data_IF_531834867022
#
_entry.id   IF_531834867022
#
_cell.length_a   1.000
_cell.length_b   1.000
_cell.length_c   1.000
_cell.angle_alpha   90.00
_cell.angle_beta   90.00
_cell.angle_gamma   90.00
#
_symmetry.space_group_name_H-M   'P 1'
#
loop_
_entity.id
_entity.type
_entity.pdbx_description
1 polymer ?
#
# COMPACT_ATOMS: atom_id res chain seq x y z
N UNK A 1 20.72 -27.22 0.21
CA UNK A 1 21.50 -27.62 -0.29
C UNK A 1 21.49 -27.58 -2.25
N UNK A 2 21.36 -26.04 -2.35
CA UNK A 2 21.65 -25.76 -3.97
C UNK A 2 21.77 -24.60 -3.85
N UNK A 3 22.68 -23.94 -4.74
CA UNK A 3 22.68 -22.65 -5.41
C UNK A 3 21.13 -22.41 -5.69
N UNK A 4 20.44 -20.77 -5.42
CA UNK A 4 18.97 -20.45 -5.21
C UNK A 4 18.60 -21.33 -6.73
N UNK A 5 17.53 -21.92 -6.95
CA UNK A 5 16.44 -22.66 -7.89
C UNK A 5 16.69 -22.09 -9.28
N UNK A 6 16.16 -20.22 -8.68
CA UNK A 6 15.62 -19.79 -9.89
C UNK A 6 16.63 -18.78 -9.84
N UNK A 7 17.17 -18.39 -9.43
CA UNK A 7 18.66 -17.22 -9.14
C UNK A 7 19.57 -16.87 -8.49
N UNK A 8 20.61 -16.92 -9.57
CA UNK A 8 22.15 -17.09 -9.52
C UNK A 8 22.63 -16.44 -8.38
N UNK A 9 22.09 -17.02 -6.78
CA UNK A 9 22.81 -16.53 -5.79
C UNK A 9 23.88 -17.59 -5.02
N UNK A 10 24.88 -17.54 -4.48
CA UNK A 10 25.52 -18.66 -4.05
C UNK A 10 25.07 -18.67 -2.81
N UNK A 11 25.23 -19.92 -2.80
CA UNK A 11 24.83 -20.51 -0.84
C UNK A 11 26.21 -19.06 -0.21
N UNK A 12 26.96 -18.69 -0.15
CA UNK A 12 27.38 -17.95 0.19
C UNK A 12 27.23 -16.54 0.79
N UNK A 13 26.77 -16.13 -1.03
CA UNK A 13 25.96 -14.81 -0.49
C UNK A 13 25.05 -14.57 0.57
N UNK A 14 23.74 -15.55 0.17
CA UNK A 14 22.81 -16.05 0.82
C UNK A 14 22.89 -15.53 2.23
N UNK A 15 24.21 -16.40 3.11
CA UNK A 15 24.84 -16.26 4.48
C UNK A 15 25.23 -14.85 4.45
N UNK A 16 25.82 -14.15 3.76
CA UNK A 16 26.45 -12.86 3.79
C UNK A 16 25.23 -11.98 4.10
N UNK A 17 23.76 -12.12 3.48
CA UNK A 17 22.87 -10.94 3.39
C UNK A 17 22.25 -11.10 4.26
N UNK A 18 22.36 -12.74 4.66
CA UNK A 18 21.45 -13.18 6.08
C UNK A 18 22.27 -12.67 7.07
N UNK A 19 23.65 -12.39 7.57
CA UNK A 19 24.28 -11.82 8.16
C UNK A 19 24.11 -10.02 8.72
N UNK A 20 23.33 -9.55 7.72
CA UNK A 20 23.07 -8.06 7.11
C UNK A 20 21.56 -7.87 8.75
N UNK A 21 21.17 -9.18 8.96
CA UNK A 21 19.90 -9.04 9.65
C UNK A 21 20.25 -9.96 10.49
N UNK A 22 20.61 -10.84 11.14
CA UNK A 22 21.75 -11.56 12.28
C UNK A 22 22.83 -10.11 13.22
N UNK A 23 23.56 -9.52 12.45
CA UNK A 23 24.49 -8.56 13.76
C UNK A 23 23.67 -7.59 13.90
N UNK A 24 22.54 -7.72 14.26
CA UNK A 24 21.22 -6.50 15.11
C UNK A 24 21.66 -6.48 16.55
N UNK A 25 21.87 -5.49 16.93
CA UNK A 25 22.09 -5.30 18.47
C UNK A 25 20.55 -4.26 18.73
N UNK A 26 19.90 -4.86 19.39
CA UNK A 26 18.59 -4.43 20.20
C UNK A 26 19.05 -3.48 21.10
N UNK A 27 19.73 -2.51 21.63
CA UNK A 27 19.24 -1.10 22.75
C UNK A 27 17.71 -1.34 23.13
N UNK A 28 17.70 -0.99 24.68
CA UNK A 28 16.58 -0.54 25.25
C UNK A 28 16.34 0.86 25.00
N UNK A 29 15.66 1.51 24.47
CA UNK A 29 15.39 3.37 24.88
C UNK A 29 13.60 3.31 25.38
N UNK A 30 13.29 3.88 26.54
CA UNK A 30 11.39 4.27 27.12
C UNK A 30 11.78 6.02 26.53
N UNK A 31 10.36 5.65 25.36
CA UNK A 31 10.03 6.59 24.53
C UNK A 31 8.79 7.27 25.94
N UNK A 32 9.24 8.58 25.86
CA UNK A 32 7.99 9.38 26.51
C UNK A 32 6.85 9.65 25.50
N UNK A 33 5.68 9.06 25.60
CA UNK A 33 4.44 9.43 24.92
C UNK A 33 3.53 10.81 25.65
N UNK A 34 2.66 11.41 24.64
CA UNK A 34 1.93 12.56 25.12
C UNK A 34 1.11 11.48 26.14
N UNK A 35 0.98 10.37 26.47
CA UNK A 35 -0.34 10.13 27.24
C UNK A 35 0.22 9.40 28.66
N UNK A 36 1.08 9.46 29.01
CA UNK A 36 2.48 9.14 29.85
C UNK A 36 3.04 7.81 29.62
N UNK A 37 3.63 7.49 29.32
CA UNK A 37 4.60 6.49 29.68
C UNK A 37 4.10 4.91 28.90
N UNK A 38 4.28 4.74 28.14
CA UNK A 38 4.33 3.30 27.31
C UNK A 38 5.35 3.23 27.36
N UNK A 39 6.05 2.08 27.53
CA UNK A 39 7.71 1.10 27.88
C UNK A 39 7.72 0.71 25.78
N UNK A 40 8.12 2.00 25.11
CA UNK A 40 8.54 1.59 23.80
C UNK A 40 9.75 0.88 23.37
N UNK A 41 10.00 -0.61 23.22
CA UNK A 41 11.20 -0.71 22.58
C UNK A 41 12.43 -0.51 21.70
N UNK A 42 13.05 0.42 21.28
CA UNK A 42 13.66 0.97 20.40
C UNK A 42 15.16 0.26 20.26
N UNK A 43 15.25 -0.93 19.50
CA UNK A 43 16.20 -1.43 18.84
C UNK A 43 16.94 -0.85 17.79
N UNK A 44 18.19 0.47 18.71
CA UNK A 44 18.90 0.67 17.97
C UNK A 44 20.23 0.38 17.13
N UNK A 45 20.71 0.37 16.04
CA UNK A 45 21.59 -0.18 15.38
C UNK A 45 22.43 1.27 15.56
N UNK A 46 23.57 1.51 15.81
CA UNK A 46 24.50 2.82 15.60
C UNK A 46 24.32 3.47 16.84
N UNK A 47 25.84 3.68 16.94
CA UNK A 47 26.61 4.48 18.07
C UNK A 47 26.30 5.80 18.40
N UNK A 48 25.75 6.35 17.25
CA UNK A 48 25.60 7.83 16.96
C UNK A 48 23.81 7.85 16.85
N UNK A 49 22.61 7.41 16.92
CA UNK A 49 21.54 7.57 17.31
C UNK A 49 20.86 8.35 16.28
N UNK A 50 21.59 7.92 14.95
CA UNK A 50 20.73 9.06 13.84
C UNK A 50 19.69 8.16 12.92
N UNK A 51 19.88 7.03 12.50
CA UNK A 51 19.60 6.14 11.73
C UNK A 51 18.39 5.36 13.13
N UNK A 52 17.22 5.56 13.36
CA UNK A 52 15.73 5.39 14.45
C UNK A 52 14.90 4.34 13.87
N UNK A 53 15.38 3.18 14.51
CA UNK A 53 14.47 1.75 13.97
C UNK A 53 13.96 1.61 15.58
N UNK A 54 12.55 1.83 15.59
CA UNK A 54 11.31 1.75 16.40
C UNK A 54 10.71 0.86 16.28
N UNK A 55 11.05 -0.11 17.44
CA UNK A 55 9.80 -1.09 17.22
C UNK A 55 8.82 -1.25 18.54
N UNK A 56 7.60 -1.07 18.77
CA UNK A 56 6.62 -0.79 19.83
C UNK A 56 6.42 -2.41 19.97
N UNK A 57 7.22 -2.80 20.54
CA UNK A 57 6.65 -4.54 21.72
C UNK A 57 5.74 -4.13 22.24
N UNK A 58 4.81 -4.81 22.81
CA UNK A 58 4.55 -5.43 24.50
C UNK A 58 5.84 -5.90 25.34
N UNK A 59 6.14 -5.47 26.59
CA UNK A 59 7.12 -5.81 27.19
C UNK A 59 6.86 -7.30 27.16
N UNK A 60 7.50 -8.41 26.24
CA UNK A 60 8.31 -9.75 26.61
C UNK A 60 9.04 -9.50 27.36
N UNK A 61 10.31 -9.37 27.37
CA UNK A 61 11.39 -9.10 28.25
C UNK A 61 12.00 -8.08 28.84
N UNK A 62 12.17 -7.46 30.20
CA UNK A 62 13.31 -6.81 30.04
C UNK A 62 14.94 -6.83 30.50
N UNK A 63 15.69 -6.89 30.14
CA UNK A 63 17.34 -7.24 30.70
C UNK A 63 17.84 -8.62 29.77
N UNK A 64 17.03 -8.67 28.39
CA UNK A 64 17.95 -9.92 27.45
C UNK A 64 19.26 -8.88 27.20
N UNK A 65 20.52 -8.94 27.13
CA UNK A 65 21.61 -8.64 25.63
C UNK A 65 21.04 -8.96 24.60
N UNK A 66 21.06 -8.28 23.45
CA UNK A 66 21.21 -8.68 22.26
C UNK A 66 22.35 -9.04 22.07
N UNK A 67 22.80 -10.28 21.71
CA UNK A 67 23.95 -10.85 21.33
C UNK A 67 23.93 -10.69 19.90
N UNK A 68 25.01 -9.90 19.47
CA UNK A 68 24.84 -9.72 18.06
C UNK A 68 24.93 -11.98 17.39
N UNK A 69 23.95 -12.08 16.69
CA UNK A 69 24.63 -13.50 16.33
C UNK A 69 24.74 -13.56 14.88
N UNK A 70 26.22 -14.17 15.67
CA UNK A 70 27.46 -14.89 14.38
C UNK A 70 26.95 -15.62 13.50
N UNK A 71 26.71 -15.42 12.13
CA UNK A 71 25.92 -16.06 11.60
C UNK A 71 27.64 -16.89 10.47
N UNK A 72 26.76 -18.63 10.68
CA UNK A 72 28.23 -19.39 10.20
C UNK A 72 27.75 -20.39 8.79
N UNK A 73 28.71 -20.18 8.12
CA UNK A 73 28.15 -20.77 6.58
C UNK A 73 28.13 -22.24 7.12
N UNK A 74 26.79 -23.06 7.17
CA UNK A 74 26.21 -23.93 7.15
C UNK A 74 26.25 -25.28 5.86
N UNK A 75 27.20 -25.73 5.61
CA UNK A 75 27.70 -26.72 3.79
C UNK A 75 25.97 -27.02 4.13
N UNK A 76 25.55 -27.17 2.59
CA UNK A 76 24.26 -27.27 2.18
C UNK A 76 22.81 -27.09 3.18
N UNK A 77 23.17 -25.96 4.29
CA UNK A 77 22.67 -25.91 5.27
C UNK A 77 21.79 -26.77 6.88
N UNK A 78 22.84 -27.59 6.57
CA UNK A 78 23.08 -29.12 7.92
C UNK A 78 23.88 -27.72 8.96
N UNK A 79 23.03 -27.78 9.86
CA UNK A 79 23.55 -26.94 11.55
C UNK A 79 24.74 -27.55 12.25
N UNK A 80 24.41 -29.31 11.82
CA UNK A 80 25.73 -29.81 12.58
C UNK A 80 27.03 -29.82 11.84
N UNK A 81 27.19 -29.33 10.58
CA UNK A 81 28.44 -28.79 9.86
C UNK A 81 28.47 -27.44 9.60
N UNK A 82 28.56 -26.54 10.41
CA UNK A 82 29.09 -25.18 10.70
C UNK A 82 30.41 -24.94 10.47
N UNK A 83 30.65 -24.30 9.64
CA UNK A 83 32.02 -23.28 9.20
C UNK A 83 32.05 -22.18 9.52
N UNK A 84 33.12 -21.54 9.16
CA UNK A 84 33.29 -20.22 9.06
C UNK A 84 32.44 -19.38 9.59
N UNK A 85 32.62 -18.41 10.35
CA UNK A 85 31.94 -17.26 10.86
C UNK A 85 31.57 -16.00 9.16
N UNK A 86 30.58 -16.15 8.52
CA UNK A 86 30.27 -15.45 7.59
C UNK A 86 29.97 -13.91 8.08
N UNK A 87 30.31 -12.77 7.39
CA UNK A 87 30.39 -11.01 7.71
C UNK A 87 29.24 -10.61 6.73
N UNK A 88 28.75 -9.49 7.10
CA UNK A 88 27.59 -8.72 5.95
C UNK A 88 28.13 -8.79 4.71
N UNK A 89 27.21 -9.30 3.75
CA UNK A 89 27.79 -8.97 2.06
C UNK A 89 26.57 -8.66 1.50
N UNK A 90 26.32 -8.49 0.12
CA UNK A 90 25.53 -8.22 -0.80
C UNK A 90 25.27 -8.87 -1.73
N UNK A 91 24.52 -9.20 -2.83
CA UNK A 91 24.49 -10.11 -4.26
C UNK A 91 25.34 -10.01 -5.30
N UNK A 92 26.70 -10.54 -5.37
CA UNK A 92 27.83 -9.73 -6.83
C UNK A 92 26.70 -8.63 -7.81
N UNK A 93 25.57 -9.56 -8.34
CA UNK A 93 25.57 -9.13 -9.87
C UNK A 93 24.50 -7.98 -9.25
N UNK A 94 24.23 -7.58 -7.99
CA UNK A 94 23.47 -6.31 -8.05
C UNK A 94 24.77 -5.05 -7.37
N UNK A 95 26.09 -5.44 -7.25
CA UNK A 95 26.74 -4.45 -7.54
C UNK A 95 27.55 -4.01 -8.37
N UNK A 96 27.66 -2.59 -8.49
CA UNK A 96 28.67 -2.18 -9.48
C UNK A 96 29.90 -2.94 -9.81
N UNK A 97 30.09 -2.69 -11.60
CA UNK A 97 31.24 -3.97 -11.96
C UNK A 97 32.50 -3.24 -11.61
N UNK A 98 32.62 -2.14 -11.49
CA UNK A 98 34.10 -1.22 -10.94
C UNK A 98 34.12 -1.64 -9.42
N UNK A 99 33.24 -1.43 -8.34
CA UNK A 99 32.76 -1.88 -7.42
C UNK A 99 33.73 -2.77 -6.13
N UNK A 100 35.01 -1.48 -5.56
CA UNK A 100 35.68 -2.73 -4.55
C UNK A 100 35.06 -4.01 -3.89
N UNK A 101 35.71 -4.97 -3.92
CA UNK A 101 35.06 -6.34 -2.83
C UNK A 101 35.24 -5.45 -1.48
N UNK A 102 35.98 -4.41 -1.31
CA UNK A 102 35.93 -3.99 0.08
C UNK A 102 35.23 -3.03 0.52
N UNK A 103 34.41 -2.36 -0.33
CA UNK A 103 33.34 -1.97 -0.36
C UNK A 103 31.63 -2.82 0.71
N UNK A 104 31.59 -4.00 0.02
CA UNK A 104 30.53 -4.61 0.02
C UNK A 104 30.54 -6.16 0.35
N UNK A 105 31.76 -6.50 0.74
CA UNK A 105 32.07 -8.12 1.32
C UNK A 105 32.96 -7.74 2.10
N UNK A 106 34.12 -6.91 2.51
CA UNK A 106 34.70 -7.07 4.03
C UNK A 106 34.11 -6.76 5.40
N UNK A 107 34.51 -7.19 6.40
CA UNK A 107 34.39 -6.84 7.50
C UNK A 107 33.89 -5.43 8.08
N UNK A 108 33.10 -5.10 8.33
CA UNK A 108 33.01 -3.46 8.72
C UNK A 108 33.23 -2.77 10.24
N UNK A 109 34.49 -2.62 10.47
CA UNK A 109 34.60 -2.30 12.15
C UNK A 109 33.24 -1.11 12.45
N UNK A 110 32.47 -1.20 13.02
CA UNK A 110 31.74 0.12 13.72
C UNK A 110 30.35 0.09 12.57
N UNK A 111 29.62 -0.82 11.66
CA UNK A 111 28.97 -0.57 11.39
C UNK A 111 28.19 -1.51 11.37
N UNK A 112 27.08 -1.65 12.00
CA UNK A 112 25.80 -2.88 11.68
C UNK A 112 25.40 -3.56 10.39
N UNK A 113 25.02 -4.67 10.44
CA UNK A 113 24.21 -5.63 9.26
C UNK A 113 23.14 -4.89 8.33
N UNK A 114 22.21 -4.34 9.44
CA UNK A 114 20.72 -3.58 8.82
C UNK A 114 21.67 -2.38 8.16
N UNK A 115 22.40 -1.27 8.84
CA UNK A 115 22.81 -0.13 7.95
C UNK A 115 23.65 -0.46 6.90
N UNK A 116 24.89 -1.10 6.99
CA UNK A 116 25.17 -1.88 5.63
C UNK A 116 24.19 -2.06 4.40
N UNK A 117 23.10 -3.02 5.15
CA UNK A 117 21.83 -3.34 4.21
C UNK A 117 21.34 -1.40 3.47
N UNK A 118 20.84 -0.74 4.47
CA UNK A 118 20.53 0.71 4.14
C UNK A 118 21.17 1.26 3.42
N UNK A 119 22.58 1.67 3.30
CA UNK A 119 23.53 2.04 2.77
C UNK A 119 23.60 1.30 1.53
N UNK A 120 23.75 0.31 1.08
CA UNK A 120 24.05 -0.33 0.00
C UNK A 120 22.98 -0.60 -1.24
N UNK A 121 21.36 -0.69 -0.72
CA UNK A 121 20.10 -0.36 -1.06
C UNK A 121 20.24 0.71 -1.60
N UNK A 122 20.64 1.97 -1.24
CA UNK A 122 20.18 3.47 -1.69
C UNK A 122 21.64 3.89 -2.28
N UNK A 123 22.78 3.32 -2.21
CA UNK A 123 23.80 3.65 -3.10
C UNK A 123 23.67 3.37 -4.69
N UNK A 124 23.35 4.25 -5.33
CA UNK A 124 23.66 4.52 -6.90
C UNK A 124 24.61 4.52 -7.74
N UNK A 125 25.44 4.42 -7.32
CA UNK A 125 27.24 4.15 -7.77
C UNK A 125 27.66 3.26 -7.44
N UNK A 126 27.60 2.32 -6.35
CA UNK A 126 28.04 0.94 -5.76
C UNK A 126 27.61 -0.06 -5.54
N UNK A 127 26.12 0.11 -5.46
CA UNK A 127 25.17 -0.52 -4.89
C UNK A 127 23.91 -0.55 -5.63
N UNK A 128 23.01 -1.28 -4.74
CA UNK A 128 21.61 -1.69 -5.43
C UNK A 128 20.44 -0.67 -5.96
N UNK A 129 21.10 0.81 -6.04
CA UNK A 129 20.25 1.95 -5.56
C UNK A 129 19.11 2.01 -7.05
N UNK A 130 19.84 1.91 -8.40
CA UNK A 130 19.05 1.53 -9.32
C UNK A 130 18.08 0.80 -9.34
N UNK A 131 18.13 -0.35 -9.06
CA UNK A 131 16.66 -1.43 -8.73
C UNK A 131 15.82 -0.52 -7.79
N UNK A 132 16.17 -0.38 -6.59
CA UNK A 132 15.67 0.13 -5.46
C UNK A 132 14.45 1.42 -6.25
N UNK A 133 15.54 2.08 -7.27
CA UNK A 133 14.61 3.17 -7.76
C UNK A 133 13.24 2.76 -8.41
N UNK A 134 13.83 1.62 -9.89
CA UNK A 134 13.28 0.83 -10.27
C UNK A 134 11.92 0.42 -9.78
N UNK A 135 11.73 -0.43 -8.59
CA UNK A 135 10.62 -0.87 -7.73
C UNK A 135 10.24 -0.49 -7.07
N UNK A 136 10.67 1.21 -6.70
CA UNK A 136 9.86 2.22 -5.94
C UNK A 136 9.04 2.95 -7.03
N UNK A 137 9.40 3.21 -8.16
CA UNK A 137 8.51 3.90 -9.17
C UNK A 137 7.57 3.23 -9.69
N UNK A 138 7.95 1.84 -9.87
CA UNK A 138 6.82 0.86 -9.92
C UNK A 138 5.75 0.54 -9.21
N UNK A 139 6.16 0.71 -8.42
CA UNK A 139 5.08 0.84 -6.76
C UNK A 139 4.39 1.59 -6.98
N UNK A 140 4.68 3.18 -7.52
CA UNK A 140 4.22 4.38 -7.32
C UNK A 140 2.98 3.92 -8.46
N UNK A 141 4.05 3.65 -9.76
CA UNK A 141 2.84 3.56 -10.43
C UNK A 141 1.93 2.78 -10.52
N UNK A 142 2.05 1.54 -10.17
CA UNK A 142 1.08 0.50 -9.69
C UNK A 142 -0.05 0.92 -8.73
N UNK A 143 0.33 1.25 -7.82
CA UNK A 143 -0.82 2.62 -6.97
C UNK A 143 -1.87 3.17 -7.30
N UNK A 144 -1.82 4.19 -8.36
CA UNK A 144 -2.14 5.21 -9.64
C UNK A 144 -3.11 4.77 -10.80
N UNK A 145 -2.51 3.34 -11.12
CA UNK A 145 -3.17 2.44 -12.13
C UNK A 145 -3.64 1.22 -12.17
N UNK A 146 -3.50 0.70 -11.16
CA UNK A 146 -4.02 -0.16 -10.25
C UNK A 146 -2.83 -1.84 -10.76
N UNK A 147 -2.17 -1.52 -11.95
CA UNK A 147 -0.82 -2.42 -12.14
C UNK A 147 0.43 -1.57 -12.60
N UNK A 148 1.45 -2.23 -12.18
CA UNK A 148 2.69 -1.37 -12.33
C UNK A 148 3.18 -1.79 -13.66
N UNK A 149 4.36 -0.62 -14.12
CA UNK A 149 5.52 -1.55 -15.00
C UNK A 149 5.40 -2.61 -15.62
N UNK A 150 6.35 -3.30 -14.41
CA UNK A 150 6.61 -3.94 -13.72
C UNK A 150 5.27 -5.14 -13.30
N UNK A 151 3.95 -5.77 -13.64
CA UNK A 151 2.72 -6.51 -13.28
C UNK A 151 3.66 -7.68 -11.52
N UNK A 152 4.71 -7.89 -11.53
CA UNK A 152 5.31 -8.43 -10.50
C UNK A 152 5.97 -7.84 -9.37
N UNK A 153 5.24 -6.49 -8.65
CA UNK A 153 5.40 -5.50 -7.65
C UNK A 153 6.71 -6.03 -6.97
N UNK A 154 6.60 -7.61 -6.18
CA UNK A 154 7.67 -8.48 -5.43
C UNK A 154 9.09 -8.81 -5.82
N UNK A 155 8.44 -9.05 -7.64
CA UNK A 155 9.71 -9.85 -8.11
C UNK A 155 10.25 -9.26 -9.85
N UNK A 156 11.28 -8.62 -9.85
CA UNK A 156 11.76 -8.09 -11.03
C UNK A 156 13.25 -8.70 -11.03
N UNK A 157 13.34 -10.77 -10.85
CA UNK A 157 14.31 -11.00 -11.44
C UNK A 157 13.69 -12.17 -12.32
N UNK A 158 14.00 -12.93 -12.47
CA UNK A 158 13.92 -14.07 -14.53
C UNK A 158 12.32 -14.31 -13.88
N UNK A 159 11.57 -14.62 -12.47
CA UNK A 159 10.80 -15.44 -12.50
C UNK A 159 9.17 -13.71 -12.40
N UNK A 160 10.09 -12.66 -12.42
CA UNK A 160 8.90 -12.06 -12.60
C UNK A 160 8.58 -11.31 -13.89
N UNK A 161 7.31 -10.91 -13.90
CA UNK A 161 7.44 -9.94 -15.89
C UNK A 161 7.96 -9.10 -16.06
N UNK A 162 8.22 -9.31 -17.35
CA UNK A 162 9.01 -8.02 -17.81
C UNK A 162 7.86 -6.68 -17.97
N UNK A 163 8.85 -5.48 -17.82
CA UNK A 163 8.02 -4.35 -17.92
C UNK A 163 7.68 -4.10 -19.34
N UNK A 164 6.49 -3.30 -19.24
CA UNK A 164 5.70 -3.27 -20.65
C UNK A 164 6.45 -1.99 -21.39
N UNK A 165 6.52 -0.96 -20.30
CA UNK A 165 7.56 0.39 -21.08
C UNK A 165 9.15 0.69 -19.98
N UNK A 166 9.80 -0.54 -20.66
CA UNK A 166 11.54 -0.29 -19.92
C UNK A 166 12.09 1.12 -20.18
N UNK A 167 11.65 1.61 -21.07
CA UNK A 167 12.58 3.04 -20.88
C UNK A 167 11.45 4.12 -20.15
N UNK A 168 10.37 3.97 -20.07
CA UNK A 168 9.66 4.99 -18.87
C UNK A 168 10.03 4.30 -17.71
N UNK A 169 10.41 3.25 -17.69
CA UNK A 169 10.92 2.50 -16.19
C UNK A 169 12.07 3.47 -15.97
N UNK A 170 13.06 3.05 -16.41
CA UNK A 170 13.96 3.49 -16.22
C UNK A 170 13.99 5.06 -16.42
N UNK A 171 13.55 5.50 -17.45
CA UNK A 171 13.32 7.17 -17.37
C UNK A 171 12.92 7.79 -15.42
N UNK A 172 11.87 7.09 -15.38
CA UNK A 172 11.30 7.44 -13.62
C UNK A 172 12.49 7.13 -12.72
N UNK A 173 12.80 6.03 -12.71
CA UNK A 173 13.98 5.50 -11.63
C UNK A 173 15.27 6.86 -11.47
N UNK A 174 15.66 6.93 -12.97
CA UNK A 174 16.49 7.84 -13.44
C UNK A 174 16.03 9.36 -12.46
N UNK A 175 14.90 9.95 -12.58
CA UNK A 175 14.31 11.30 -12.00
C UNK A 175 13.69 10.74 -10.88
N UNK A 176 13.42 9.60 -9.47
CA UNK A 176 13.70 9.57 -9.09
C UNK A 176 15.31 10.08 -7.81
N UNK A 177 16.06 9.42 -8.45
CA UNK A 177 17.39 9.68 -8.00
C UNK A 177 17.60 11.01 -8.14
N UNK A 178 17.55 11.10 -9.31
CA UNK A 178 18.08 13.55 -9.75
C UNK A 178 17.51 13.68 -9.03
N UNK A 179 15.89 13.91 -8.42
CA UNK A 179 15.55 14.61 -7.36
C UNK A 179 15.95 14.26 -6.38
N UNK A 180 16.76 13.53 -5.49
CA UNK A 180 17.38 13.53 -4.30
C UNK A 180 16.04 12.30 -3.90
N UNK A 181 15.59 11.43 -4.56
CA UNK A 181 14.33 10.40 -3.46
C UNK A 181 13.43 10.78 -3.35
N UNK A 182 12.87 12.11 -3.82
CA UNK A 182 11.50 12.95 -3.27
C UNK A 182 10.47 12.10 -3.97
N UNK A 183 9.76 11.67 -3.32
CA UNK A 183 8.78 10.90 -4.24
C UNK A 183 7.27 11.20 -4.62
N UNK A 184 7.11 13.03 -4.04
CA UNK A 184 6.31 14.22 -4.15
C UNK A 184 6.57 14.41 -6.06
N UNK A 185 8.08 14.70 -6.15
CA UNK A 185 8.14 14.86 -7.81
C UNK A 185 7.48 13.98 -8.75
N UNK A 186 7.54 12.35 -8.48
CA UNK A 186 7.25 11.53 -9.40
C UNK A 186 6.10 11.14 -9.28
N UNK A 187 5.10 11.65 -8.19
CA UNK A 187 3.46 11.57 -8.14
C UNK A 187 2.80 12.93 -9.10
N UNK A 188 3.51 13.89 -9.02
CA UNK A 188 3.36 15.30 -9.72
C UNK A 188 3.70 14.82 -11.34
N UNK A 189 4.67 13.74 -11.83
CA UNK A 189 4.98 13.76 -13.09
C UNK A 189 4.11 12.69 -13.92
N UNK A 190 3.27 11.67 -12.70
CA UNK A 190 2.43 10.93 -12.69
C UNK A 190 1.29 11.48 -13.00
N UNK A 191 1.07 12.54 -12.35
CA UNK A 191 -0.48 12.98 -12.59
C UNK A 191 -0.65 14.18 -13.44
N UNK A 192 0.60 14.60 -13.63
CA UNK A 192 0.17 15.56 -14.42
C UNK A 192 0.55 14.99 -16.40
N UNK A 193 0.52 13.80 -16.22
CA UNK A 193 1.10 12.93 -17.89
C UNK A 193 -0.11 13.32 -18.53
N UNK A 194 0.05 12.92 -19.73
CA UNK A 194 -1.46 12.54 -20.75
C UNK A 194 -1.84 11.11 -20.33
N UNK A 195 -1.51 10.07 -19.89
CA UNK A 195 -1.61 8.99 -19.67
C UNK A 195 -2.37 8.85 -18.28
N UNK A 196 -2.39 9.69 -17.51
CA UNK A 196 -2.69 9.74 -16.58
C UNK A 196 -4.65 10.47 -16.55
N UNK A 197 -4.12 11.23 -17.27
CA UNK A 197 -5.28 12.33 -17.78
C UNK A 197 -6.25 11.71 -18.58
N UNK A 198 -6.02 10.76 -19.33
CA UNK A 198 -7.35 9.91 -19.89
C UNK A 198 -8.66 8.94 -19.49
N UNK A 199 -9.51 8.81 -20.66
CA UNK A 199 -10.51 9.07 -19.54
C UNK A 199 -11.10 7.53 -19.96
N UNK A 200 -11.82 6.72 -18.82
CA UNK A 200 -12.30 5.28 -19.10
C UNK A 200 -12.88 5.06 -20.45
N UNK A 201 -13.91 6.37 -20.81
CA UNK A 201 -14.76 6.05 -22.28
C UNK A 201 -13.09 5.78 -23.22
N UNK A 202 -12.98 4.53 -24.24
CA UNK A 202 -12.52 4.18 -25.17
C UNK A 202 -12.82 5.27 -26.34
N UNK A 203 -11.91 6.39 -26.77
CA UNK A 203 -11.86 6.94 -28.05
C UNK A 203 -12.40 6.64 -29.11
N UNK A 204 -13.02 6.54 -29.90
CA UNK A 204 -13.32 6.24 -31.12
C UNK A 204 -12.14 5.68 -32.03
N UNK A 205 -11.17 6.84 -32.26
CA UNK A 205 -9.85 5.90 -32.79
C UNK A 205 -9.19 5.02 -32.86
N UNK A 206 -9.22 4.98 -31.19
CA UNK A 206 -8.95 3.90 -31.00
C UNK A 206 -9.13 2.01 -31.30
N UNK A 207 -10.26 2.33 -31.09
CA UNK A 207 -11.43 0.72 -31.26
C UNK A 207 -11.19 0.79 -32.91
N UNK A 208 -11.19 -0.59 -33.31
CA UNK A 208 -11.20 -0.58 -34.73
C UNK A 208 -12.97 -0.70 -35.02
N UNK A 209 -13.08 -0.74 -36.41
CA UNK A 209 -14.16 -1.03 -36.71
C UNK A 209 -15.22 -1.83 -36.66
N UNK A 210 -14.99 -3.19 -35.77
CA UNK A 210 -15.09 -4.34 -34.85
C UNK A 210 -15.91 -3.69 -33.57
N UNK A 211 -15.05 -2.57 -33.03
CA UNK A 211 -15.19 -2.24 -31.26
C UNK A 211 -13.81 -2.46 -30.85
N UNK A 212 -12.70 -3.40 -31.25
CA UNK A 212 -11.64 -3.87 -30.40
C UNK A 212 -10.36 -2.92 -30.25
N UNK A 213 -9.53 -3.12 -29.70
CA UNK A 213 -8.42 -2.75 -29.45
C UNK A 213 -7.63 -3.42 -29.69
N UNK A 214 -6.45 -3.24 -30.40
CA UNK A 214 -5.24 -4.70 -30.43
C UNK A 214 -4.30 -5.04 -28.91
N UNK A 215 -4.49 -4.33 -28.29
CA UNK A 215 -4.56 -4.20 -26.71
C UNK A 215 -5.63 -4.50 -25.95
N UNK A 216 -5.98 -5.66 -25.85
CA UNK A 216 -7.83 -5.71 -25.01
C UNK A 216 -7.29 -5.78 -23.65
N UNK A 217 -6.13 -6.39 -23.01
CA UNK A 217 -5.81 -5.85 -21.67
C UNK A 217 -5.16 -4.49 -20.95
N UNK A 218 -4.94 -3.84 -21.83
CA UNK A 218 -4.58 -2.25 -21.42
C UNK A 218 -3.17 -2.65 -20.74
N UNK A 219 -2.43 -3.41 -21.38
CA UNK A 219 -0.87 -2.81 -20.88
C UNK A 219 -0.22 -1.65 -21.25
N UNK A 220 -0.87 -1.28 -22.43
CA UNK A 220 0.14 -0.34 -23.10
C UNK A 220 -0.87 1.11 -22.78
N UNK A 221 -1.91 1.22 -21.73
CA UNK A 221 -2.63 2.32 -21.01
C UNK A 221 -2.65 3.29 -22.01
N UNK A 222 -3.71 3.02 -23.10
CA UNK A 222 -4.50 3.65 -23.80
C UNK A 222 -5.69 4.01 -23.31
N UNK A 223 -6.07 3.71 -22.45
CA UNK A 223 -7.29 4.56 -21.24
C UNK A 223 -7.48 4.23 -20.03
N UNK A 224 -8.48 4.74 -19.23
CA UNK A 224 -7.86 4.70 -17.73
C UNK A 224 -8.99 3.19 -17.75
N UNK A 225 -8.55 2.65 -16.61
CA UNK A 225 -9.00 1.32 -16.25
C UNK A 225 -9.84 2.43 -14.87
N UNK A 226 -11.14 1.35 -14.35
CA UNK A 226 -11.54 1.89 -12.77
C UNK A 226 -11.24 1.16 -11.95
N UNK A 227 -10.88 1.96 -10.68
CA UNK A 227 -9.93 0.91 -9.92
C UNK A 227 -10.65 0.86 -8.69
N UNK A 228 -10.82 -0.40 -7.82
CA UNK A 228 -11.74 -0.46 -6.68
C UNK A 228 -10.84 -0.07 -5.90
N UNK A 229 -11.95 0.85 -5.09
CA UNK A 229 -11.45 1.30 -3.72
C UNK A 229 -11.19 -0.14 -2.81
N UNK A 230 -10.11 0.21 -1.76
CA UNK A 230 -8.90 -0.66 -0.65
C UNK A 230 -10.32 -0.94 0.36
N UNK A 231 -9.81 -1.58 0.80
CA UNK A 231 -11.50 -2.30 2.36
C UNK A 231 -11.10 -1.07 3.31
N UNK A 232 -9.95 -0.07 3.55
CA UNK A 232 -10.11 1.08 4.55
C UNK A 232 -10.85 2.57 4.23
N UNK A 233 -10.57 2.40 2.50
CA UNK A 233 -10.99 3.33 1.93
C UNK A 233 -12.22 3.36 1.52
N UNK A 234 -12.71 2.28 1.18
CA UNK A 234 -14.77 1.73 1.16
C UNK A 234 -15.05 1.82 2.79
N UNK A 235 -14.53 1.81 3.74
CA UNK A 235 -15.33 2.32 5.24
C UNK A 235 -14.80 3.46 5.38
N UNK A 236 -13.80 4.13 5.51
CA UNK A 236 -13.40 5.36 5.60
C UNK A 236 -14.55 6.49 4.41
N UNK A 237 -15.16 6.17 3.18
CA UNK A 237 -15.99 6.42 2.87
C UNK A 237 -17.86 6.42 3.13
N UNK A 238 -17.65 5.23 3.95
CA UNK A 238 -18.94 5.35 4.52
C UNK A 238 -19.09 6.12 5.78
N UNK A 239 -17.89 6.10 6.69
CA UNK A 239 -18.03 7.51 7.41
C UNK A 239 -17.95 8.95 7.17
N UNK A 240 -17.38 8.86 5.93
CA UNK A 240 -17.16 10.39 5.31
C UNK A 240 -18.84 10.73 4.76
N UNK A 241 -19.43 10.16 3.64
CA UNK A 241 -20.42 10.32 3.39
C UNK A 241 -21.52 10.89 4.71
N UNK A 242 -21.71 10.00 5.67
CA UNK A 242 -21.94 10.34 7.00
C UNK A 242 -21.73 11.40 7.72
N UNK A 243 -20.60 12.37 7.42
CA UNK A 243 -20.06 13.24 8.21
C UNK A 243 -19.26 12.85 9.39
N UNK A 244 -18.89 11.72 9.91
CA UNK A 244 -18.69 11.17 10.86
C UNK A 244 -16.79 10.73 10.84
N UNK A 245 -16.41 11.02 9.91
CA UNK A 245 -14.80 10.44 9.56
C UNK A 245 -14.08 11.41 10.46
N UNK A 246 -13.39 11.46 11.60
CA UNK A 246 -12.71 11.75 11.93
C UNK A 246 -10.67 11.93 11.41
N UNK A 247 -10.54 12.97 10.77
CA UNK A 247 -9.10 12.68 10.29
C UNK A 247 -8.17 13.61 11.41
N UNK A 248 -8.38 13.47 12.63
CA UNK A 248 -7.35 13.52 13.63
C UNK A 248 -6.17 12.23 13.32
N UNK A 249 -4.66 12.86 13.37
CA UNK A 249 -3.81 11.70 13.59
C UNK A 249 -3.44 11.42 14.74
N UNK A 250 -2.97 10.08 14.71
CA UNK A 250 -2.33 9.48 16.18
C UNK A 250 -3.21 9.26 17.21
N UNK A 251 -2.16 8.67 18.37
CA UNK A 251 -3.60 8.14 19.26
C UNK A 251 -3.87 6.80 19.52
N UNK A 252 -4.50 6.63 19.94
CA UNK A 252 -5.34 4.99 20.34
C UNK A 252 -6.10 4.78 19.23
N UNK A 253 -5.82 3.04 18.74
CA UNK A 253 -6.81 2.86 17.70
C UNK A 253 -7.63 1.92 18.31
N UNK A 254 -9.16 1.47 17.96
CA UNK A 254 -10.11 0.76 18.25
C UNK A 254 -10.25 -0.41 17.34
N UNK A 255 -11.22 -1.52 18.09
CA UNK A 255 -11.43 -2.62 17.58
C UNK A 255 -12.71 -2.58 16.76
N UNK A 256 -13.03 -1.60 17.13
CA UNK A 256 -14.81 -1.46 16.59
C UNK A 256 -14.52 -0.58 15.34
N UNK A 257 -15.54 -1.33 14.32
CA UNK A 257 -15.36 -0.94 12.97
C UNK A 257 -16.56 0.26 13.27
N UNK A 258 -17.22 0.87 13.85
CA UNK A 258 -17.79 1.84 13.92
C UNK A 258 -16.97 3.75 13.70
N UNK A 259 -15.95 3.18 14.81
CA UNK A 259 -14.82 3.85 15.71
C UNK A 259 -14.56 5.39 13.97
N UNK A 260 -15.23 6.58 14.36
CA UNK A 260 -15.06 7.49 13.35
C UNK A 260 -13.52 7.44 12.99
N UNK A 261 -12.55 7.11 13.63
CA UNK A 261 -11.43 7.40 12.98
C UNK A 261 -11.16 6.36 11.26
N UNK A 262 -10.26 7.18 10.83
CA UNK A 262 -9.51 6.70 9.51
C UNK A 262 -9.01 5.43 9.52
N UNK A 263 -9.46 4.23 8.74
CA UNK A 263 -9.05 2.93 8.91
C UNK A 263 -7.65 2.42 9.13
N UNK A 264 -6.82 3.88 8.71
CA UNK A 264 -5.24 3.06 8.96
C UNK A 264 -4.94 3.38 10.58
N UNK A 265 -5.72 3.78 11.45
CA UNK A 265 -5.86 4.14 12.79
C UNK A 265 -6.43 2.97 13.59
N UNK A 266 -7.14 2.25 12.71
CA UNK A 266 -7.76 1.13 13.98
C UNK A 266 -7.09 0.04 14.16
N UNK A 267 -7.27 -0.59 15.36
CA UNK A 267 -6.45 -1.43 16.22
C UNK A 267 -6.23 -2.75 15.22
N UNK A 268 -5.44 -3.63 15.07
CA UNK A 268 -5.53 -4.74 14.33
C UNK A 268 -4.99 -5.91 15.27
N UNK A 269 -5.58 -6.86 15.61
CA UNK A 269 -5.53 -7.68 16.78
C UNK A 269 -6.18 -8.93 16.00
N UNK A 270 -4.79 -9.89 15.98
CA UNK A 270 -4.86 -11.84 15.06
C UNK A 270 -6.06 -12.47 15.33
N UNK A 271 -6.49 -12.26 16.52
CA UNK A 271 -7.12 -13.33 16.87
C UNK A 271 -8.90 -12.52 16.89
N UNK A 272 -8.47 -11.44 16.38
CA UNK A 272 -10.36 -10.28 16.29
C UNK A 272 -10.03 -9.29 14.86
N UNK A 273 -9.94 -9.90 13.38
CA UNK A 273 -10.18 -8.95 12.24
C UNK A 273 -11.41 -7.95 12.65
N UNK A 274 -11.03 -7.09 11.89
CA UNK A 274 -12.37 -6.17 11.30
C UNK A 274 -13.29 -7.06 10.07
N UNK A 275 -15.16 -7.33 10.44
CA UNK A 275 -15.22 -8.33 9.20
C UNK A 275 -15.49 -7.22 8.13
N UNK A 276 -15.78 -6.14 7.79
CA UNK A 276 -15.60 -5.34 7.08
C UNK A 276 -14.44 -5.01 5.81
N UNK A 277 -13.59 -5.20 6.97
CA UNK A 277 -11.98 -5.33 5.95
C UNK A 277 -11.77 -6.39 6.01
N UNK A 278 -12.21 -7.58 6.27
CA UNK A 278 -11.69 -8.81 5.51
C UNK A 278 -12.53 -9.56 4.48
N UNK A 279 -13.86 -8.77 4.24
CA UNK A 279 -14.83 -9.16 3.37
C UNK A 279 -14.14 -8.17 1.99
N UNK A 280 -13.62 -6.76 2.08
CA UNK A 280 -13.29 -6.11 1.19
C UNK A 280 -11.76 -6.46 0.73
N UNK A 281 -10.89 -7.78 0.81
CA UNK A 281 -9.77 -7.54 0.87
C UNK A 281 -8.58 -7.06 1.65
N UNK A 282 -8.81 -7.11 2.33
CA UNK A 282 -7.76 -6.08 3.70
C UNK A 282 -6.83 -6.85 3.72
N UNK A 283 -5.62 -6.58 3.93
CA UNK A 283 -4.62 -7.26 4.31
C UNK A 283 -4.13 -8.27 5.02
N UNK A 284 -3.58 -9.11 4.75
CA UNK A 284 -2.83 -10.19 6.39
C UNK A 284 -1.96 -9.53 6.85
N UNK A 285 -2.10 -8.84 8.09
CA UNK A 285 -0.79 -8.42 9.11
C UNK A 285 0.33 -9.40 9.10
N UNK A 286 0.58 -10.99 8.99
CA UNK A 286 1.30 -11.48 9.15
C UNK A 286 2.30 -11.83 7.78
N UNK A 287 2.13 -11.23 6.59
CA UNK A 287 2.77 -11.29 5.40
C UNK A 287 3.17 -10.55 4.97
N UNK A 288 3.89 -9.97 3.73
CA UNK A 288 4.31 -9.19 2.97
C UNK A 288 3.47 -9.43 1.67
N UNK A 289 2.57 -8.26 1.49
CA UNK A 289 1.73 -8.35 0.25
C UNK A 289 2.55 -7.23 -0.79
N UNK A 290 2.31 -7.75 -2.54
CA UNK A 290 3.26 -7.10 -3.34
C UNK A 290 2.26 -5.82 -3.98
N UNK A 291 0.60 -7.03 -3.97
CA UNK A 291 -0.61 -6.87 -4.54
C UNK A 291 -2.05 -7.34 -4.43
N UNK A 292 -2.86 -6.25 -3.95
CA UNK A 292 -3.99 -6.98 -3.02
C UNK A 292 -4.49 -7.60 -3.99
N UNK A 293 -5.55 -8.66 -3.35
CA UNK A 293 -6.19 -9.60 -4.34
C UNK A 293 -7.56 -8.53 -4.36
N UNK A 294 -8.35 -8.24 -5.63
CA UNK A 294 -9.65 -7.38 -5.49
C UNK A 294 -10.63 -8.58 -5.82
N UNK A 295 -11.91 -9.32 -5.40
CA UNK A 295 -12.87 -9.81 -5.32
C UNK A 295 -14.30 -9.41 -5.24
N UNK A 296 -14.90 -9.71 -6.74
CA UNK A 296 -16.42 -9.39 -6.56
C UNK A 296 -17.14 -10.47 -6.07
N UNK A 297 -17.56 -10.42 -4.91
CA UNK A 297 -18.50 -11.78 -4.39
C UNK A 297 -19.93 -11.18 -3.92
N UNK A 298 -21.10 -11.97 -4.38
CA UNK A 298 -22.32 -11.64 -3.41
C UNK A 298 -22.51 -11.22 -2.03
N UNK A 299 -21.58 -12.07 -1.26
CA UNK A 299 -21.56 -11.26 0.75
C UNK A 299 -21.07 -10.20 0.67
N UNK A 300 -20.26 -9.21 -0.32
CA UNK A 300 -19.90 -8.38 -0.43
C UNK A 300 -20.94 -7.21 -0.81
N UNK A 301 -21.61 -7.47 -1.75
CA UNK A 301 -22.97 -6.44 -1.85
C UNK A 301 -24.00 -6.62 -0.63
N UNK A 302 -23.89 -8.42 -0.44
CA UNK A 302 -25.01 -8.18 1.02
C UNK A 302 -24.79 -7.32 2.24
N UNK A 303 -23.50 -7.55 2.43
CA UNK A 303 -22.92 -6.74 3.27
C UNK A 303 -23.63 -4.83 3.15
N UNK A 304 -23.11 -4.70 2.11
CA UNK A 304 -23.41 -3.44 1.68
C UNK A 304 -25.03 -2.90 1.99
N UNK A 305 -25.73 -3.92 1.98
CA UNK A 305 -27.30 -4.33 1.41
C UNK A 305 -27.77 -4.20 3.43
N UNK A 306 -27.44 -4.85 3.65
CA UNK A 306 -27.86 -5.55 5.38
C UNK A 306 -26.97 -5.38 6.53
N UNK A 307 -25.63 -4.44 6.26
CA UNK A 307 -25.04 -4.69 7.24
C UNK A 307 -25.40 -2.97 8.41
N UNK A 308 -25.23 -3.40 9.79
CA UNK A 308 -26.09 -1.86 10.76
C UNK A 308 -25.21 -1.04 10.46
N UNK A 309 -23.76 -1.28 9.98
CA UNK A 309 -22.58 -0.09 9.80
C UNK A 309 -23.06 0.84 8.92
N UNK A 310 -23.57 -0.06 7.67
CA UNK A 310 -23.77 0.71 6.46
C UNK A 310 -25.29 1.45 6.91
N UNK A 311 -26.23 0.38 7.61
CA UNK A 311 -27.22 1.73 7.71
C UNK A 311 -27.38 2.37 8.30
N UNK A 312 -26.56 2.61 9.62
CA UNK A 312 -26.49 4.00 10.38
C UNK A 312 -25.31 4.71 9.73
N UNK A 313 -24.22 4.23 8.36
CA UNK A 313 -24.16 5.24 7.91
C UNK A 313 -25.15 6.07 6.75
N UNK A 314 -25.73 5.46 6.25
CA UNK A 314 -27.06 5.86 5.28
C UNK A 314 -27.95 6.57 6.19
N UNK A 315 -27.89 6.51 7.58
CA UNK A 315 -28.89 7.11 8.51
C UNK A 315 -28.63 8.81 8.30
N UNK A 316 -27.04 8.71 9.17
CA UNK A 316 -26.07 10.17 9.16
C UNK A 316 -25.78 10.94 7.90
N UNK A 317 -25.89 9.81 6.38
CA UNK A 317 -26.14 10.70 5.55
C UNK A 317 -27.33 11.25 4.87
N UNK A 318 -28.36 10.75 4.98
CA UNK A 318 -29.46 11.22 5.47
C UNK A 318 -29.51 12.41 6.71
N UNK A 319 -29.52 12.36 7.56
CA UNK A 319 -29.59 13.61 8.37
C UNK A 319 -28.77 15.11 7.62
N UNK A 320 -27.16 14.34 7.13
CA UNK A 320 -26.61 15.60 6.42
C UNK A 320 -27.05 16.02 5.06
N UNK A 321 -27.71 15.46 4.16
CA UNK A 321 -28.44 16.08 3.11
C UNK A 321 -30.00 16.90 3.68
N UNK A 322 -30.48 16.61 4.52
CA UNK A 322 -31.70 17.25 5.55
C UNK A 322 -31.21 18.56 6.24
N UNK A 323 -30.28 18.40 6.54
CA UNK A 323 -29.81 19.57 7.16
C UNK A 323 -29.25 20.89 6.22
N UNK A 324 -28.82 20.42 4.69
CA UNK A 324 -28.29 21.39 3.85
C UNK A 324 -29.82 22.27 3.48
N UNK A 325 -29.45 23.35 3.32
CA UNK A 325 -30.56 24.38 2.82
C UNK A 325 -30.76 24.14 0.97
N UNK A 326 -31.73 23.24 1.27
CA UNK A 326 -32.25 22.51 -0.53
C UNK A 326 -33.58 23.30 -0.72
N UNK A 327 -33.44 23.78 -2.13
CA UNK A 327 -34.80 23.60 -3.02
C UNK A 327 -35.79 22.97 -2.84
N UNK A 328 -35.23 21.83 -3.63
CA UNK A 328 -35.94 21.05 -4.13
C UNK A 328 -35.74 19.19 -3.92
N UNK A 329 -36.51 18.46 -4.17
CA UNK A 329 -35.74 17.00 -4.38
C UNK A 329 -34.51 16.75 -5.12
N UNK A 330 -34.78 17.65 -6.15
CA UNK A 330 -33.71 17.38 -7.56
C UNK A 330 -32.67 18.23 -6.61
N UNK A 331 -32.21 19.13 -5.75
CA UNK A 331 -30.65 19.62 -5.52
C UNK A 331 -30.98 18.56 -4.14
N UNK A 332 -31.24 17.93 -3.54
CA UNK A 332 -30.95 16.99 -2.73
C UNK A 332 -30.75 15.20 -2.90
N UNK A 333 -30.98 14.99 -4.43
CA UNK A 333 -30.16 13.83 -5.12
C UNK A 333 -29.02 14.76 -5.98
N UNK A 334 -28.88 15.48 -6.49
CA UNK A 334 -28.05 16.42 -6.93
C UNK A 334 -26.39 16.50 -5.61
N UNK A 335 -26.97 16.98 -4.71
CA UNK A 335 -25.74 16.29 -3.88
C UNK A 335 -25.83 15.36 -3.08
N UNK A 336 -26.55 14.15 -2.84
CA UNK A 336 -26.31 13.00 -2.59
C UNK A 336 -25.41 12.47 -3.44
N UNK A 337 -25.48 12.60 -4.94
CA UNK A 337 -24.57 12.22 -5.73
C UNK A 337 -23.19 12.57 -5.51
N UNK A 338 -23.02 13.94 -5.48
CA UNK A 338 -21.52 14.39 -5.31
C UNK A 338 -20.88 14.08 -4.26
N UNK A 339 -22.04 13.71 -3.11
CA UNK A 339 -20.92 13.39 -2.02
C UNK A 339 -20.42 11.74 -1.75
N UNK A 340 -21.54 11.10 -2.09
CA UNK A 340 -21.29 9.57 -2.62
C UNK A 340 -20.52 9.10 -3.46
N UNK A 341 -20.44 9.79 -4.97
CA UNK A 341 -19.78 9.81 -6.12
C UNK A 341 -18.77 10.32 -6.48
N UNK A 342 -18.90 11.68 -5.91
CA UNK A 342 -18.08 12.95 -6.58
C UNK A 342 -18.20 13.71 -8.19
N UNK A 343 -19.43 13.51 -8.62
CA UNK A 343 -20.08 13.67 -9.88
C UNK A 343 -21.93 13.96 -9.71
N UNK A 344 -22.08 15.05 -10.75
CA UNK A 344 -23.16 15.15 -10.22
C UNK A 344 -24.07 13.89 -10.76
N UNK A 345 -25.62 13.70 -10.93
CA UNK A 345 -26.00 12.55 -11.43
C UNK A 345 -26.73 13.13 -12.83
N UNK A 346 -26.32 12.45 -13.76
CA UNK A 346 -26.74 12.51 -15.23
C UNK A 346 -28.28 12.73 -15.73
N UNK A 347 -29.15 13.13 -16.32
CA UNK A 347 -30.35 13.41 -16.57
C UNK A 347 -31.09 12.11 -16.33
N UNK A 348 -30.95 10.74 -17.13
CA UNK A 348 -31.51 9.46 -16.52
C UNK A 348 -31.46 9.85 -15.41
N UNK A 349 -30.21 9.40 -14.52
CA UNK A 349 -30.09 9.04 -13.05
C UNK A 349 -30.72 9.87 -11.74
N UNK A 350 -31.18 11.07 -12.81
CA UNK A 350 -31.89 12.29 -12.09
C UNK A 350 -33.37 11.79 -12.21
N UNK A 351 -33.65 11.52 -12.93
CA UNK A 351 -35.02 11.15 -13.91
C UNK A 351 -35.63 9.70 -12.98
N UNK A 352 -34.73 8.76 -12.55
CA UNK A 352 -35.44 7.48 -11.97
C UNK A 352 -35.05 7.57 -10.66
N UNK A 353 -34.08 8.64 -9.40
CA UNK A 353 -33.96 8.73 -8.41
C UNK A 353 -34.52 9.74 -7.79
N UNK A 354 -35.12 10.58 -8.07
CA UNK A 354 -35.98 11.58 -7.87
C UNK A 354 -37.29 11.36 -7.29
N UNK A 355 -37.63 10.36 -7.89
CA UNK A 355 -39.08 9.52 -7.56
C UNK A 355 -38.98 9.02 -5.94
N UNK A 356 -37.91 8.35 -5.88
CA UNK A 356 -37.61 7.88 -4.50
C UNK A 356 -37.64 8.42 -3.38
N UNK A 357 -37.59 9.98 -3.64
CA UNK A 357 -37.70 11.21 -2.53
C UNK A 357 -38.96 11.42 -1.85
N UNK A 358 -40.03 10.78 -3.18
CA UNK A 358 -41.53 11.05 -2.60
C UNK A 358 -41.81 12.62 -2.05
N UNK A 359 -42.14 12.33 -0.58
CA UNK A 359 -42.63 14.30 -0.14
C UNK A 359 -41.42 14.79 0.82
N UNK A 360 -40.36 13.72 0.59
CA UNK A 360 -39.07 13.85 1.18
C UNK A 360 -38.90 13.65 2.64
N UNK A 361 -39.80 12.73 3.23
CA UNK A 361 -39.67 12.09 4.39
C UNK A 361 -38.64 11.36 4.76
N UNK A 362 -38.25 11.44 5.97
CA UNK A 362 -36.73 10.96 6.42
C UNK A 362 -36.29 9.27 5.90
N UNK A 363 -37.30 8.58 5.97
CA UNK A 363 -36.95 7.48 5.52
C UNK A 363 -37.41 7.31 3.78
N UNK A 364 -38.04 7.87 2.89
CA UNK A 364 -37.33 7.84 1.72
C UNK A 364 -35.76 8.26 1.02
N UNK A 365 -35.33 9.47 2.23
CA UNK A 365 -34.09 9.67 1.77
C UNK A 365 -33.28 8.79 2.16
N UNK A 366 -33.38 8.07 3.41
CA UNK A 366 -32.56 7.10 4.22
C UNK A 366 -32.67 5.73 2.76
N UNK A 367 -33.50 5.74 2.21
CA UNK A 367 -33.98 4.53 0.80
C UNK A 367 -32.70 5.15 -0.16
N UNK A 368 -32.71 6.53 -0.31
CA UNK A 368 -31.96 7.04 -1.60
C UNK A 368 -30.53 7.11 -1.20
N UNK A 369 -30.15 7.14 -0.33
CA UNK A 369 -28.79 7.38 0.42
C UNK A 369 -28.12 6.12 0.36
N UNK A 370 -29.42 4.83 0.54
CA UNK A 370 -28.87 3.12 0.67
C UNK A 370 -28.54 2.56 -0.53
N UNK A 371 -29.53 3.48 -1.78
CA UNK A 371 -29.31 3.20 -2.92
C UNK A 371 -28.04 3.50 -3.48
N UNK A 372 -27.26 5.27 -3.24
CA UNK A 372 -26.29 5.01 -3.25
C UNK A 372 -25.27 4.60 -3.22
N UNK A 373 -24.86 4.20 -1.72
CA UNK A 373 -24.29 3.57 -0.89
C UNK A 373 -23.48 2.02 -1.44
N UNK A 374 -24.85 1.20 -2.12
CA UNK A 374 -24.74 -0.37 -2.78
C UNK A 374 -24.51 0.46 -4.50
N UNK A 375 -24.39 1.69 -5.22
CA UNK A 375 -23.24 1.85 -6.49
C UNK A 375 -22.70 1.25 -6.44
N UNK A 376 -22.07 0.45 -7.46
CA UNK A 376 -20.43 0.09 -8.45
C UNK A 376 -19.41 1.48 -8.17
N UNK A 377 -20.20 2.33 -8.49
CA UNK A 377 -19.56 3.56 -8.53
C UNK A 377 -19.11 4.04 -7.12
N UNK A 378 -19.70 3.87 -6.20
CA UNK A 378 -19.31 4.00 -4.65
C UNK A 378 -17.91 3.37 -4.24
N UNK A 379 -17.50 2.89 -4.91
CA UNK A 379 -16.88 0.55 -4.25
C UNK A 379 -15.34 1.66 -6.16
N UNK A 380 -15.71 2.10 -6.86
CA UNK A 380 -14.65 2.48 -7.62
C UNK A 380 -14.08 3.91 -7.76
N UNK A 381 -12.84 4.25 -8.33
CA UNK A 381 -12.25 5.48 -8.80
C UNK A 381 -12.11 5.39 -10.29
N UNK A 382 -12.76 6.68 -10.81
CA UNK A 382 -12.07 6.47 -12.37
C UNK A 382 -10.44 7.13 -12.74
#
# INVERSE_FOLDING_TARGET
CHDHKYDPIEQRDYYRFTAAFAETVSGIRKVQTADGKLPVYAATEVTNHRIRMVVATEPSFEGLPSIPASVRFLVRGDPDNAREVVFTGFPPFLVAPRTPKSRWFDKRPNQTGRVALARWMTDTNHGAGHLLARVIVNRLWHHHFGRGLVATPNDFGTRGDRPTHPQLLDWLASKLIDNGWRLKSIHRLILTSATYRLGYQPPESAIDGAGTHPDPLNRLYWRREPKRLDAEAIRDNLLAVGGRLNSSMYGPGSLDQDHPRRSVYLRIKRSRLIPVLQLFDGPDSLQSIGQRSITTTAPQALLMLNNPFVQHSAELFAQRLSRAKQTGNADVVTLGFVLAIGRPPTPEELRLTTPILGDGSVAEIIDFCRVLLCLNEFLYIE
#
